data_IF_685209675259
#
_entry.id   IF_685209675259
#
_cell.length_a   1.000
_cell.length_b   1.000
_cell.length_c   1.000
_cell.angle_alpha   90.00
_cell.angle_beta   90.00
_cell.angle_gamma   90.00
#
_symmetry.space_group_name_H-M   'P 1'
#
loop_
_entity.id
_entity.type
_entity.pdbx_description
1 polymer ?
#
# COMPACT_ATOMS: atom_id res chain seq x y z
N UNK A 1 12.56 70.81 -1.22
CA UNK A 1 11.71 70.52 -2.38
C UNK A 1 12.66 69.49 -3.75
N UNK A 2 13.73 68.51 -3.07
CA UNK A 2 14.58 67.86 -3.88
C UNK A 2 13.59 66.52 -3.35
N UNK A 3 13.09 66.09 -2.44
CA UNK A 3 12.60 64.94 -1.76
C UNK A 3 11.15 64.78 -2.35
N UNK A 4 10.54 65.46 -2.38
CA UNK A 4 9.21 65.39 -2.97
C UNK A 4 8.98 64.59 -4.26
N UNK A 5 9.92 65.18 -5.41
CA UNK A 5 10.36 64.63 -6.62
C UNK A 5 10.24 63.06 -6.75
N UNK A 6 11.01 62.36 -5.70
CA UNK A 6 11.82 61.03 -5.34
C UNK A 6 10.83 60.09 -4.80
N UNK A 7 9.90 60.51 -4.33
CA UNK A 7 9.06 59.76 -3.51
C UNK A 7 8.08 59.11 -4.39
N UNK A 8 7.77 59.94 -5.38
CA UNK A 8 6.49 58.94 -6.92
C UNK A 8 7.73 57.88 -7.37
N UNK A 9 8.53 58.33 -7.64
CA UNK A 9 9.91 57.00 -8.50
C UNK A 9 9.77 55.68 -7.39
N UNK A 10 10.15 55.78 -6.28
CA UNK A 10 10.42 55.04 -4.92
C UNK A 10 9.10 53.63 -4.83
N UNK A 11 7.72 54.83 -5.11
CA UNK A 11 6.37 53.72 -5.04
C UNK A 11 6.29 52.84 -6.47
N UNK A 12 6.71 53.66 -7.94
CA UNK A 12 6.35 52.68 -8.74
C UNK A 12 7.91 51.31 -8.78
N UNK A 13 8.59 51.21 -8.50
CA UNK A 13 10.25 50.71 -8.30
C UNK A 13 9.07 48.67 -7.83
N UNK A 14 8.05 48.62 -7.24
CA UNK A 14 7.04 47.37 -7.01
C UNK A 14 6.64 46.93 -8.13
N UNK A 15 6.03 47.58 -8.99
CA UNK A 15 5.78 47.22 -10.58
C UNK A 15 6.68 46.20 -11.42
N UNK A 16 8.25 46.78 -11.07
CA UNK A 16 9.14 45.99 -12.19
C UNK A 16 9.58 45.07 -11.29
N UNK A 17 9.37 44.34 -10.44
CA UNK A 17 10.10 43.63 -9.26
C UNK A 17 9.25 42.09 -10.46
N UNK A 18 10.57 41.39 -10.37
CA UNK A 18 10.05 39.62 -11.25
C UNK A 18 9.57 38.86 -10.48
N UNK A 19 8.26 38.12 -10.83
CA UNK A 19 8.15 37.09 -9.93
C UNK A 19 9.28 36.02 -9.74
N UNK A 20 9.40 35.05 -8.57
CA UNK A 20 10.52 34.47 -8.22
C UNK A 20 9.89 32.68 -9.46
N UNK A 21 10.89 32.24 -9.81
CA UNK A 21 10.57 31.08 -10.83
C UNK A 21 9.88 30.24 -10.05
N UNK A 22 9.10 29.38 -10.67
CA UNK A 22 8.13 28.46 -9.82
C UNK A 22 9.39 27.06 -9.39
N UNK A 23 9.59 26.51 -8.17
CA UNK A 23 10.10 25.37 -7.73
C UNK A 23 9.46 23.92 -8.02
N UNK A 24 9.90 23.20 -9.13
CA UNK A 24 9.58 21.81 -9.09
C UNK A 24 9.32 21.25 -7.75
N UNK A 25 8.70 20.46 -6.62
CA UNK A 25 8.59 19.94 -6.06
C UNK A 25 8.52 18.73 -5.95
N UNK A 26 9.14 17.41 -6.35
CA UNK A 26 8.54 15.93 -6.35
C UNK A 26 8.41 15.57 -5.46
N UNK A 27 6.90 15.07 -5.03
CA UNK A 27 6.70 14.21 -3.89
C UNK A 27 6.21 13.05 -4.33
N UNK A 28 6.52 12.36 -3.72
CA UNK A 28 6.10 10.63 -3.79
C UNK A 28 5.14 10.34 -3.80
N UNK A 29 4.10 9.92 -4.69
CA UNK A 29 2.98 9.65 -4.75
C UNK A 29 2.79 7.90 -4.47
N UNK A 30 2.50 7.57 -3.33
CA UNK A 30 2.20 6.71 -3.06
C UNK A 30 1.84 5.31 -4.33
N UNK A 31 2.22 4.28 -4.27
CA UNK A 31 1.65 2.94 -5.23
C UNK A 31 1.27 2.31 -4.49
N UNK A 32 0.19 1.48 -4.88
CA UNK A 32 -0.68 0.74 -4.36
C UNK A 32 0.30 -0.92 -4.83
N UNK A 33 -0.01 -1.44 -3.32
CA UNK A 33 1.24 -2.84 -4.00
C UNK A 33 0.01 -3.80 -4.38
N UNK A 34 0.65 -4.67 -5.31
CA UNK A 34 -0.05 -5.64 -6.16
C UNK A 34 0.86 -7.20 -5.58
N UNK A 35 0.16 -7.42 -4.21
CA UNK A 35 1.26 -8.65 -3.90
C UNK A 35 0.92 -9.81 -4.82
N UNK A 36 1.40 -10.91 -5.11
CA UNK A 36 1.57 -11.99 -5.56
C UNK A 36 -0.33 -12.68 -5.87
N UNK A 37 -0.62 -13.55 -6.21
CA UNK A 37 -1.83 -13.98 -5.93
C UNK A 37 -1.69 -15.68 -5.47
N UNK A 38 -2.55 -15.77 -4.10
CA UNK A 38 -2.24 -17.12 -3.43
C UNK A 38 -2.94 -18.06 -3.50
N UNK A 39 -2.63 -18.94 -4.26
CA UNK A 39 -3.51 -20.33 -4.41
C UNK A 39 -3.85 -21.11 -2.64
N UNK A 40 -6.00 -20.63 -3.41
CA UNK A 40 -6.19 -21.22 -1.93
C UNK A 40 -6.27 -23.32 -2.69
N UNK A 41 -5.46 -23.68 -1.46
CA UNK A 41 -5.73 -25.11 -0.94
C UNK A 41 -6.77 -25.78 -1.16
N UNK A 42 -6.47 -27.30 -2.10
CA UNK A 42 -7.92 -28.12 -1.50
C UNK A 42 -7.75 -28.68 -0.31
N UNK A 43 -8.88 -27.95 0.89
CA UNK A 43 -8.49 -28.47 1.80
C UNK A 43 -9.06 -30.17 2.21
N UNK A 44 -7.74 -31.06 3.03
CA UNK A 44 -8.55 -32.10 3.51
C UNK A 44 -9.87 -32.81 3.59
N UNK A 45 -10.20 -31.81 4.67
CA UNK A 45 -11.88 -32.07 4.72
C UNK A 45 -12.85 -32.10 3.51
N UNK A 46 -12.64 -31.44 2.41
CA UNK A 46 -13.39 -31.40 1.98
C UNK A 46 -13.79 -32.80 0.96
N UNK A 47 -13.58 -33.86 0.87
CA UNK A 47 -13.66 -34.60 0.42
C UNK A 47 -14.40 -35.41 1.68
N UNK A 48 -14.56 -35.20 2.89
CA UNK A 48 -15.31 -35.95 4.04
C UNK A 48 -16.92 -36.55 3.99
N UNK A 49 -17.49 -36.91 4.26
CA UNK A 49 -18.86 -37.56 4.25
C UNK A 49 -18.67 -37.69 5.51
N UNK A 50 -20.41 -37.30 5.82
CA UNK A 50 -21.29 -37.84 7.00
C UNK A 50 -20.90 -39.19 7.61
N UNK A 51 -21.11 -39.86 7.04
CA UNK A 51 -21.00 -41.64 6.84
C UNK A 51 -19.19 -42.15 7.17
N UNK A 52 -18.58 -41.19 7.05
CA UNK A 52 -16.74 -41.90 7.18
C UNK A 52 -16.80 -41.66 9.00
N UNK A 53 -15.67 -43.04 9.25
CA UNK A 53 -15.61 -42.66 11.01
C UNK A 53 -14.95 -41.88 11.22
N UNK A 54 -14.67 -42.00 12.52
CA UNK A 54 -14.00 -40.99 13.30
C UNK A 54 -12.60 -40.89 13.19
N UNK A 55 -12.24 -41.98 12.78
CA UNK A 55 -10.48 -41.79 12.65
C UNK A 55 -10.05 -40.99 11.09
N UNK A 56 -10.97 -41.60 9.98
CA UNK A 56 -11.26 -40.88 9.11
C UNK A 56 -10.70 -39.05 9.33
N UNK A 57 -12.17 -38.95 9.75
CA UNK A 57 -12.39 -37.50 9.87
C UNK A 57 -11.63 -36.52 10.87
N UNK A 58 -10.50 -37.21 11.89
CA UNK A 58 -9.81 -36.31 12.87
C UNK A 58 -8.34 -36.39 11.84
N UNK A 59 -8.20 -37.27 10.82
CA UNK A 59 -6.77 -37.74 10.35
C UNK A 59 -6.96 -36.22 9.15
N UNK A 60 -8.33 -35.81 8.40
CA UNK A 60 -8.52 -34.90 7.76
C UNK A 60 -8.12 -33.75 8.27
N UNK A 61 -8.63 -33.83 9.79
CA UNK A 61 -8.82 -32.57 10.51
C UNK A 61 -7.58 -32.07 10.89
N UNK A 62 -6.73 -32.92 10.97
CA UNK A 62 -5.40 -32.88 11.43
C UNK A 62 -4.38 -32.00 9.66
N UNK A 63 -4.60 -32.77 8.94
CA UNK A 63 -3.73 -32.62 7.87
C UNK A 63 -4.40 -31.10 7.58
N UNK A 64 -5.97 -30.35 7.75
CA UNK A 64 -5.97 -29.59 7.24
C UNK A 64 -5.45 -28.23 8.08
N UNK A 65 -5.33 -28.41 9.63
CA UNK A 65 -4.70 -27.72 10.54
C UNK A 65 -3.37 -27.58 10.13
N UNK A 66 -2.56 -28.35 9.03
CA UNK A 66 -1.26 -28.14 8.74
C UNK A 66 -1.22 -26.81 7.22
N UNK A 67 -2.37 -27.58 6.67
CA UNK A 67 -2.13 -26.77 4.93
C UNK A 67 -2.80 -25.35 5.78
N UNK A 68 -4.12 -25.09 6.95
CA UNK A 68 -4.04 -24.19 6.97
C UNK A 68 -2.58 -22.95 7.36
N UNK A 69 -1.97 -23.76 8.44
CA UNK A 69 -0.97 -22.87 8.93
C UNK A 69 0.07 -22.32 7.86
N UNK A 70 0.46 -23.81 6.88
CA UNK A 70 1.09 -23.01 5.41
C UNK A 70 0.80 -22.09 4.67
N UNK A 71 -0.91 -22.04 4.18
CA UNK A 71 -1.30 -21.36 3.83
C UNK A 71 -1.29 -19.95 4.15
N UNK A 72 -1.32 -19.33 5.39
CA UNK A 72 -1.20 -18.46 7.01
C UNK A 72 -0.26 -17.72 6.43
N UNK A 73 1.10 -18.85 6.37
CA UNK A 73 2.50 -18.34 6.06
C UNK A 73 2.32 -17.37 4.76
N UNK A 74 1.75 -18.17 3.54
CA UNK A 74 2.19 -17.53 2.59
C UNK A 74 1.54 -16.26 2.06
N UNK A 75 0.40 -16.05 3.25
CA UNK A 75 -0.24 -15.21 3.12
C UNK A 75 0.24 -13.82 3.44
N UNK A 76 0.87 -14.02 5.17
CA UNK A 76 1.32 -13.02 5.25
C UNK A 76 3.01 -12.90 4.77
N UNK A 77 3.60 -13.65 4.06
CA UNK A 77 5.05 -13.77 3.20
C UNK A 77 4.46 -12.67 1.69
N UNK A 78 3.52 -12.97 1.11
CA UNK A 78 2.03 -12.13 0.10
C UNK A 78 1.99 -10.46 0.88
N UNK A 79 2.02 -10.73 2.03
CA UNK A 79 1.62 -8.71 2.47
C UNK A 79 2.76 -8.13 2.94
N UNK A 80 4.06 -9.17 3.66
CA UNK A 80 5.23 -8.21 3.32
C UNK A 80 6.23 -7.94 2.62
N UNK A 81 5.80 -8.36 1.27
CA UNK A 81 6.65 -7.92 0.30
C UNK A 81 5.89 -6.65 -0.13
N UNK A 82 4.92 -6.04 0.27
CA UNK A 82 4.37 -5.15 0.40
C UNK A 82 4.97 -3.84 0.81
N UNK A 83 5.36 -4.06 2.23
CA UNK A 83 5.92 -3.22 2.93
C UNK A 83 7.22 -2.71 2.32
#
# INVERSE_FOLDING_TARGET
MKLLRVIPALLLAGCASTAPAPVEVRVAVPVPCQPPAVETPRFATADLRPADDLQTKVRALLAERQQHLAYETRLHAALDACR
#
